data_IF_672831961343
#
_entry.id   IF_672831961343
#
_cell.length_a   1.000
_cell.length_b   1.000
_cell.length_c   1.000
_cell.angle_alpha   90.00
_cell.angle_beta   90.00
_cell.angle_gamma   90.00
#
_symmetry.space_group_name_H-M   'P 1'
#
loop_
_entity.id
_entity.type
_entity.pdbx_description
1 polymer ?
#
# COMPACT_ATOMS: atom_id res chain seq x y z
N UNK A 1 29.11 17.31 -24.99
CA UNK A 1 28.01 16.55 -23.62
C UNK A 1 27.78 16.99 -22.40
N UNK A 2 27.10 18.20 -22.62
CA UNK A 2 26.99 19.03 -21.48
C UNK A 2 27.21 18.50 -19.93
N UNK A 3 28.45 19.03 -19.31
CA UNK A 3 28.26 18.49 -17.58
C UNK A 3 26.81 18.48 -16.67
N UNK A 4 26.34 19.08 -17.23
CA UNK A 4 24.63 19.15 -16.43
C UNK A 4 23.85 18.01 -17.11
N UNK A 5 24.03 17.43 -18.49
CA UNK A 5 23.01 16.06 -18.47
C UNK A 5 23.74 14.98 -17.87
N UNK A 6 25.23 14.56 -17.53
CA UNK A 6 25.85 13.86 -17.02
C UNK A 6 25.45 13.35 -15.17
N UNK A 7 25.10 15.24 -14.85
CA UNK A 7 24.72 14.92 -13.42
C UNK A 7 23.05 15.00 -13.39
N UNK A 8 21.95 15.42 -14.52
CA UNK A 8 20.84 14.61 -14.08
C UNK A 8 20.67 13.52 -14.63
N UNK A 9 21.36 12.68 -15.47
CA UNK A 9 21.11 11.47 -15.61
C UNK A 9 22.05 10.53 -14.38
N UNK A 10 22.55 10.92 -13.87
CA UNK A 10 23.34 10.30 -12.94
C UNK A 10 22.22 10.16 -11.19
N UNK A 11 21.37 11.19 -11.13
CA UNK A 11 19.91 11.29 -10.74
C UNK A 11 18.98 10.64 -10.78
N UNK A 12 18.82 10.67 -12.00
CA UNK A 12 17.45 9.95 -11.91
C UNK A 12 18.23 8.32 -12.24
N UNK A 13 19.50 7.87 -12.90
CA UNK A 13 19.60 6.80 -12.29
C UNK A 13 19.62 6.53 -10.95
N UNK A 14 19.98 6.98 -9.88
CA UNK A 14 20.49 6.94 -8.87
C UNK A 14 18.79 6.80 -7.79
N UNK A 15 17.56 7.57 -8.55
CA UNK A 15 16.38 6.86 -7.93
C UNK A 15 15.63 5.85 -8.53
N UNK A 16 16.48 5.30 -9.88
CA UNK A 16 15.71 4.24 -10.01
C UNK A 16 16.04 2.76 -9.55
N UNK A 17 17.48 3.23 -8.66
CA UNK A 17 18.40 2.26 -7.83
C UNK A 17 17.78 2.11 -6.45
N UNK A 18 16.94 3.12 -6.30
CA UNK A 18 16.26 3.30 -4.50
C UNK A 18 14.98 2.47 -4.54
N UNK A 19 14.39 2.21 -6.15
CA UNK A 19 13.32 1.80 -6.11
C UNK A 19 13.50 -0.28 -6.04
N UNK A 20 14.70 -0.42 -6.41
CA UNK A 20 15.09 -2.16 -6.32
C UNK A 20 15.12 -2.68 -5.02
N UNK A 21 15.08 -1.73 -3.86
CA UNK A 21 15.12 -2.45 -2.45
C UNK A 21 13.96 -2.46 -1.92
N UNK A 22 12.81 -2.74 -2.19
CA UNK A 22 11.30 -2.77 -1.50
C UNK A 22 10.77 -4.09 -2.18
N UNK A 23 10.73 -4.91 -1.28
CA UNK A 23 9.69 -6.02 -1.40
C UNK A 23 8.44 -5.44 -1.89
N UNK A 24 7.81 -5.93 -2.28
CA UNK A 24 6.44 -5.33 -2.74
C UNK A 24 5.55 -7.47 -2.50
N UNK A 25 4.41 -7.28 -1.96
CA UNK A 25 3.66 -7.96 -2.46
C UNK A 25 2.04 -7.26 -1.97
N UNK A 26 0.75 -8.05 -2.88
CA UNK A 26 -0.31 -7.36 -3.09
C UNK A 26 -1.37 -8.40 -2.78
N UNK A 27 -2.44 -8.05 -2.18
CA UNK A 27 -3.66 -8.84 -2.20
C UNK A 27 -4.65 -8.34 -2.43
N UNK A 28 -5.51 -8.89 -3.57
CA UNK A 28 -6.65 -8.05 -4.20
C UNK A 28 -8.15 -9.07 -4.05
N UNK A 29 -8.51 -8.09 -3.70
CA UNK A 29 -10.15 -8.45 -3.24
C UNK A 29 -11.23 -8.02 -4.00
N UNK A 30 -12.21 -8.79 -4.45
CA UNK A 30 -12.82 -8.48 -5.90
C UNK A 30 -14.12 -7.89 -5.09
N UNK A 31 -14.97 -6.78 -5.52
CA UNK A 31 -15.86 -6.65 -4.82
C UNK A 31 -17.01 -5.91 -5.68
N UNK A 32 -18.37 -6.57 -5.88
CA UNK A 32 -19.51 -6.12 -6.24
C UNK A 32 -19.91 -5.18 -6.60
N UNK A 33 -20.77 -4.29 -7.45
CA UNK A 33 -20.59 -3.28 -7.43
C UNK A 33 -21.73 -2.97 -6.18
N UNK A 34 -20.60 -1.58 -5.39
CA UNK A 34 -21.06 -0.66 -4.98
C UNK A 34 -20.70 -0.53 -3.44
N UNK A 35 -19.94 -1.15 -3.26
CA UNK A 35 -19.84 -1.14 -1.68
C UNK A 35 -18.25 -0.72 -1.12
N UNK A 36 -17.22 -0.30 -2.14
CA UNK A 36 -15.70 -0.18 -2.14
C UNK A 36 -15.43 0.96 -1.30
N UNK A 37 -15.85 1.73 -0.82
CA UNK A 37 -15.76 2.91 0.44
C UNK A 37 -15.68 2.06 1.61
N UNK A 38 -16.65 1.09 1.86
CA UNK A 38 -17.19 0.75 3.06
C UNK A 38 -16.24 -0.40 3.68
N UNK A 39 -15.85 -1.17 2.36
CA UNK A 39 -14.91 -2.17 2.24
C UNK A 39 -13.41 -1.47 2.61
N UNK A 40 -13.15 -0.92 1.93
CA UNK A 40 -11.86 0.07 2.50
C UNK A 40 -12.04 0.59 3.86
N UNK A 41 -13.27 0.86 4.21
CA UNK A 41 -13.38 1.20 5.55
C UNK A 41 -13.04 -0.08 6.93
N UNK A 42 -13.24 -1.00 6.70
CA UNK A 42 -13.54 -2.60 6.90
C UNK A 42 -11.46 -2.57 7.59
N UNK A 43 -11.11 -2.43 6.21
CA UNK A 43 -9.75 -2.93 6.00
C UNK A 43 -8.54 -2.09 6.25
N UNK A 44 -9.51 -0.91 6.31
CA UNK A 44 -8.35 0.17 7.21
C UNK A 44 -8.55 0.00 8.63
N UNK A 45 -9.78 -0.11 9.27
CA UNK A 45 -9.71 -0.64 10.30
C UNK A 45 -9.01 -2.07 11.01
N UNK A 46 -8.95 -2.83 10.15
CA UNK A 46 -7.99 -3.94 10.28
C UNK A 46 -6.72 -3.83 10.69
N UNK A 47 -6.23 -2.40 9.30
CA UNK A 47 -4.78 -2.58 9.48
C UNK A 47 -3.78 -1.86 11.07
N UNK A 48 -5.35 -0.59 11.29
CA UNK A 48 -5.41 0.08 12.55
C UNK A 48 -4.85 -0.89 13.47
N UNK A 49 -6.36 -2.23 13.71
CA UNK A 49 -5.95 -2.87 14.73
C UNK A 49 -4.70 -3.96 14.69
N UNK A 50 -4.26 -3.93 13.39
CA UNK A 50 -2.69 -5.11 13.68
C UNK A 50 -1.74 -3.86 14.11
N UNK A 51 -1.67 -2.49 14.16
CA UNK A 51 -0.21 -1.90 14.53
C UNK A 51 0.03 -1.04 13.38
N UNK A 52 -0.52 -1.11 12.18
CA UNK A 52 -0.12 0.09 11.16
C UNK A 52 -0.67 1.92 11.61
N UNK A 53 -0.21 2.52 11.88
CA UNK A 53 -0.78 3.74 11.72
C UNK A 53 -1.00 4.90 10.13
N UNK A 54 -2.04 5.59 10.43
CA UNK A 54 -2.78 6.08 9.10
C UNK A 54 -1.53 6.80 8.89
N UNK A 55 -1.30 6.88 7.98
CA UNK A 55 -0.59 8.47 7.02
C UNK A 55 -1.82 9.34 6.80
N UNK A 56 -1.83 10.72 6.97
CA UNK A 56 -2.63 11.26 6.72
C UNK A 56 -2.05 12.26 5.47
N UNK A 57 -2.96 12.39 4.64
CA UNK A 57 -2.72 13.40 3.27
C UNK A 57 -3.02 14.57 3.25
N UNK A 58 -2.31 15.31 2.71
CA UNK A 58 -2.83 17.11 2.14
C UNK A 58 -3.81 16.96 1.25
N UNK A 59 -5.45 17.50 1.53
CA UNK A 59 -6.07 17.78 0.61
C UNK A 59 -5.95 18.74 -0.24
N UNK A 60 -7.27 19.13 -1.29
CA UNK A 60 -7.19 20.30 -1.96
C UNK A 60 -7.02 22.01 -1.85
N UNK A 61 -7.84 21.62 -0.15
CA UNK A 61 -8.24 23.12 0.55
C UNK A 61 -6.78 22.85 1.64
N UNK A 62 -5.38 22.33 1.60
CA UNK A 62 -4.43 21.99 2.73
C UNK A 62 -5.34 21.24 4.11
N UNK A 63 -6.17 20.72 3.97
CA UNK A 63 -6.77 19.64 5.25
C UNK A 63 -5.96 18.43 5.35
N UNK A 64 -6.18 17.68 6.74
CA UNK A 64 -5.75 16.48 6.75
C UNK A 64 -6.90 15.97 6.46
N UNK A 65 -5.98 14.48 5.52
CA UNK A 65 -7.64 13.67 4.82
C UNK A 65 -7.05 12.31 5.63
N UNK A 66 -8.23 11.19 5.43
CA UNK A 66 -7.08 9.96 5.68
C UNK A 66 -7.51 9.18 4.19
N UNK A 67 -7.53 9.88 3.20
CA UNK A 67 -7.93 9.25 1.96
C UNK A 67 -7.55 10.16 0.81
N UNK A 68 -6.75 9.94 -0.48
CA UNK A 68 -6.44 10.41 -1.22
C UNK A 68 -7.33 9.91 -2.58
N UNK A 69 -8.47 10.72 -3.47
CA UNK A 69 -8.93 10.40 -4.48
C UNK A 69 -7.67 10.72 -5.49
N UNK A 70 -7.62 10.00 -6.64
CA UNK A 70 -7.00 10.14 -7.62
C UNK A 70 -6.73 8.96 -8.88
N UNK A 71 -7.08 9.90 -9.79
CA UNK A 71 -6.93 8.88 -11.27
C UNK A 71 -8.24 7.77 -11.42
N UNK A 72 -9.15 7.96 -10.82
CA UNK A 72 -10.45 7.11 -10.88
C UNK A 72 -10.26 6.26 -9.42
N UNK A 73 -8.92 6.22 -8.54
CA UNK A 73 -8.98 5.61 -7.55
C UNK A 73 -9.11 5.95 -6.38
N UNK A 74 -9.51 5.46 -5.03
CA UNK A 74 -9.84 6.14 -3.92
C UNK A 74 -8.11 5.32 -3.35
N UNK A 75 -7.22 6.02 -2.04
CA UNK A 75 -5.60 5.65 -1.76
C UNK A 75 -5.84 5.66 -0.23
N UNK A 76 -5.65 4.62 0.72
CA UNK A 76 -5.41 5.37 2.03
C UNK A 76 -3.84 4.46 2.19
N UNK A 77 -3.50 5.12 3.27
CA UNK A 77 -1.76 4.61 3.75
C UNK A 77 -1.53 4.39 4.91
N UNK A 78 -0.51 3.45 5.10
CA UNK A 78 -0.75 2.78 6.67
C UNK A 78 0.89 3.00 6.71
N UNK A 79 1.72 2.91 8.00
CA UNK A 79 3.19 2.39 7.80
C UNK A 79 3.26 1.86 9.91
N UNK A 80 4.39 1.15 9.99
CA UNK A 80 4.72 0.78 11.25
C UNK A 80 5.61 1.78 11.79
N UNK A 81 5.74 2.18 13.44
CA UNK A 81 6.85 2.65 13.90
C UNK A 81 8.29 1.52 13.52
N UNK A 82 9.32 2.16 13.65
CA UNK A 82 10.64 1.70 13.93
C UNK A 82 11.24 0.44 14.35
N UNK A 83 11.77 -0.45 14.47
CA UNK A 83 12.81 -0.76 13.10
C UNK A 83 12.20 -1.66 12.34
N UNK A 84 12.31 -1.01 11.04
CA UNK A 84 11.49 -1.27 9.94
C UNK A 84 10.22 -1.12 9.27
N UNK A 85 10.36 0.05 8.91
CA UNK A 85 8.65 0.53 8.45
C UNK A 85 8.31 -0.19 7.27
N UNK A 86 7.42 -1.56 7.76
CA UNK A 86 6.44 -1.73 6.88
C UNK A 86 5.54 -0.86 6.99
N UNK A 87 5.22 -0.98 5.69
CA UNK A 87 4.10 0.07 4.64
C UNK A 87 2.96 -1.10 4.27
N UNK A 88 1.63 -0.35 4.37
CA UNK A 88 0.49 -1.16 3.47
C UNK A 88 -0.53 0.15 3.09
N UNK A 89 -0.37 -0.19 1.65
CA UNK A 89 -1.23 1.04 0.89
C UNK A 89 -2.39 0.21 0.44
N UNK A 90 -3.75 0.75 0.27
CA UNK A 90 -5.24 0.36 0.22
C UNK A 90 -5.43 1.28 -1.04
N UNK A 91 -5.79 0.54 -2.15
CA UNK A 91 -6.26 1.32 -3.03
C UNK A 91 -7.63 0.70 -3.93
N UNK A 92 -8.64 1.23 -4.00
CA UNK A 92 -10.13 1.15 -3.83
C UNK A 92 -9.93 1.89 -6.08
N UNK A 93 -10.68 0.65 -6.95
CA UNK A 93 -10.67 1.33 -8.23
C UNK A 93 -12.01 1.25 -8.40
N UNK A 94 -12.68 2.76 -8.79
CA UNK A 94 -13.77 3.06 -8.69
C UNK A 94 -15.01 2.11 -9.64
N UNK A 95 -13.94 2.01 -11.09
CA UNK A 95 -15.06 1.06 -11.80
C UNK A 95 -14.26 -0.21 -11.88
N UNK A 96 -13.19 -0.62 -11.45
CA UNK A 96 -12.84 -1.69 -11.44
C UNK A 96 -13.66 -3.30 -10.37
N UNK A 97 -14.46 -2.10 -9.40
CA UNK A 97 -14.36 -3.51 -8.34
C UNK A 97 -13.45 -4.03 -7.42
N UNK A 98 -12.27 -3.52 -7.64
CA UNK A 98 -10.95 -4.27 -7.14
C UNK A 98 -10.86 -3.12 -6.08
N UNK A 99 -10.40 -3.59 -4.60
CA UNK A 99 -9.62 -3.30 -3.68
C UNK A 99 -8.66 -4.01 -3.38
N UNK A 100 -7.34 -3.50 -3.70
CA UNK A 100 -6.06 -3.96 -3.71
C UNK A 100 -5.06 -3.52 -2.56
N UNK A 101 -4.87 -4.33 -2.06
CA UNK A 101 -3.96 -4.18 -0.47
C UNK A 101 -2.54 -4.45 -1.09
N UNK A 102 -2.09 -3.41 -0.98
CA UNK A 102 -0.43 -3.61 -1.47
C UNK A 102 0.34 -3.72 0.36
N UNK A 103 1.73 -4.45 0.38
CA UNK A 103 2.31 -4.43 1.37
C UNK A 103 3.64 -4.07 1.01
N UNK A 104 4.69 -3.61 1.68
CA UNK A 104 6.15 -3.12 1.71
C UNK A 104 6.50 -2.89 2.41
N UNK A 105 8.19 -3.92 2.75
CA UNK A 105 9.51 -3.54 3.27
C UNK A 105 10.54 -2.62 2.81
N UNK A 106 11.25 -1.78 3.52
CA UNK A 106 12.25 -1.01 3.11
C UNK A 106 13.48 -2.22 2.88
N UNK A 107 13.71 -3.70 3.38
CA UNK A 107 14.60 -4.34 2.85
C UNK A 107 14.33 -5.39 1.54
N UNK A 108 15.97 -5.49 0.84
CA UNK A 108 15.93 -6.43 -0.41
C UNK A 108 14.59 -7.51 -0.08
N UNK A 109 14.53 -7.86 1.06
CA UNK A 109 13.50 -9.21 0.99
C UNK A 109 12.61 -8.80 2.05
N UNK A 110 11.12 -9.16 2.47
CA UNK A 110 10.43 -9.59 3.44
C UNK A 110 11.08 -10.31 4.83
N UNK A 111 11.63 -9.40 5.95
CA UNK A 111 12.39 -10.17 7.00
C UNK A 111 11.37 -11.02 7.89
N UNK A 112 11.93 -11.76 7.99
CA UNK A 112 11.21 -12.81 9.07
C UNK A 112 9.54 -12.70 9.77
N UNK A 113 10.17 -11.03 10.22
CA UNK A 113 9.13 -10.37 10.87
C UNK A 113 8.07 -10.04 9.82
N UNK A 114 8.62 -9.18 8.97
CA UNK A 114 7.40 -8.90 7.38
C UNK A 114 6.55 -9.07 7.33
N UNK A 115 7.40 -11.26 6.84
CA UNK A 115 6.75 -12.44 6.33
C UNK A 115 5.39 -12.43 7.45
N UNK A 116 6.02 -13.37 8.49
CA UNK A 116 5.36 -12.74 9.68
C UNK A 116 3.65 -12.26 9.81
N UNK A 117 3.72 -10.44 9.99
CA UNK A 117 2.72 -9.99 9.75
C UNK A 117 1.97 -10.40 8.54
N UNK A 118 2.85 -10.26 7.36
CA UNK A 118 1.88 -9.93 6.10
C UNK A 118 0.87 -11.68 6.48
N UNK A 119 2.00 -12.98 6.37
CA UNK A 119 0.81 -14.02 6.88
C UNK A 119 -0.06 -14.02 7.50
N UNK A 120 0.07 -12.85 8.98
CA UNK A 120 -1.56 -12.48 9.83
C UNK A 120 -2.39 -11.97 9.45
N UNK A 121 -1.77 -10.81 8.34
CA UNK A 121 -2.90 -10.38 7.84
C UNK A 121 -3.71 -10.77 6.58
N UNK A 122 -2.89 -11.64 5.55
CA UNK A 122 -3.39 -12.70 5.07
C UNK A 122 -4.39 -13.29 5.23
N UNK A 123 -4.29 -13.94 6.55
CA UNK A 123 -5.39 -14.84 7.31
C UNK A 123 -6.54 -13.80 7.35
N UNK A 124 -6.33 -13.05 8.12
CA UNK A 124 -7.61 -11.76 8.52
C UNK A 124 -8.16 -11.85 7.46
N UNK A 125 -8.05 -11.11 6.34
CA UNK A 125 -8.75 -10.73 5.36
C UNK A 125 -9.11 -12.26 4.48
N UNK A 126 -8.66 -13.39 4.50
CA UNK A 126 -9.00 -14.31 3.90
C UNK A 126 -10.53 -15.02 5.09
N UNK A 127 -10.42 -14.80 6.28
CA UNK A 127 -11.41 -14.68 7.14
C UNK A 127 -12.73 -13.60 7.35
N UNK A 128 -11.95 -12.30 6.61
CA UNK A 128 -13.01 -11.27 6.09
C UNK A 128 -13.84 -11.95 4.81
N UNK A 129 -13.06 -12.13 3.70
CA UNK A 129 -13.65 -12.17 2.13
C UNK A 129 -13.36 -13.37 1.91
N UNK A 130 -13.31 -14.69 2.78
CA UNK A 130 -13.07 -16.34 1.78
C UNK A 130 -12.04 -16.32 1.02
N UNK A 131 -12.25 -17.05 -0.39
CA UNK A 131 -11.57 -17.34 -1.54
C UNK A 131 -11.71 -15.93 -2.78
N UNK A 132 -11.78 -15.05 -2.40
CA UNK A 132 -11.78 -13.78 -3.19
C UNK A 132 -10.12 -12.96 -2.91
N UNK A 133 -9.61 -13.62 -1.93
CA UNK A 133 -8.42 -12.53 -1.76
C UNK A 133 -7.17 -13.64 -2.86
N UNK A 134 -6.92 -12.88 -3.83
CA UNK A 134 -5.43 -13.41 -4.29
C UNK A 134 -4.47 -12.57 -4.25
N UNK A 135 -3.39 -12.91 -3.61
CA UNK A 135 -2.06 -12.97 -3.65
C UNK A 135 -1.33 -12.46 -4.82
N UNK A 136 -0.74 -11.64 -5.13
CA UNK A 136 0.23 -11.36 -6.49
C UNK A 136 1.95 -10.60 -5.35
N UNK A 137 2.90 -11.57 -6.35
CA UNK A 137 4.09 -11.32 -6.04
C UNK A 137 4.72 -10.41 -6.45
#
# INVERSE_FOLDING_TARGET
MNMRNRIHLAWLLLATFLAACIPTSSTTIALGAGHGLVEMDRIDTLLERSGFTRTWFIGSNGERVPRMEREGKVISAFVTESPRGLGAAVVWTKNGGVLEVAFSEYDTHFSERGNASLQALLTEFRALYGADVTLLK
#
